data_IF_139761297334
#
_entry.id   IF_139761297334
#
_cell.length_a   1.000
_cell.length_b   1.000
_cell.length_c   1.000
_cell.angle_alpha   90.00
_cell.angle_beta   90.00
_cell.angle_gamma   90.00
#
_symmetry.space_group_name_H-M   'P 1'
#
loop_
_entity.id
_entity.type
_entity.pdbx_description
1 polymer ?
#
# COMPACT_ATOMS: atom_id res chain seq x y z
N UNK A 1 -14.73 -20.81 -22.83
CA UNK A 1 -15.63 -19.64 -22.44
C UNK A 1 -15.55 -18.71 -23.97
N UNK A 2 -16.32 -18.19 -24.56
CA UNK A 2 -15.97 -17.02 -25.70
C UNK A 2 -15.44 -15.81 -24.85
N UNK A 3 -14.44 -15.69 -25.40
CA UNK A 3 -13.92 -13.80 -25.07
C UNK A 3 -14.56 -13.03 -25.30
N UNK A 4 -15.65 -12.63 -26.06
CA UNK A 4 -16.83 -12.11 -26.38
C UNK A 4 -17.46 -11.19 -25.07
N UNK A 5 -17.49 -12.28 -23.63
CA UNK A 5 -18.52 -12.17 -22.71
C UNK A 5 -18.13 -12.46 -21.71
N UNK A 6 -17.12 -11.57 -20.89
CA UNK A 6 -16.38 -11.60 -19.78
C UNK A 6 -17.67 -11.37 -18.23
N UNK A 7 -17.96 -12.62 -17.36
CA UNK A 7 -18.39 -12.17 -15.70
C UNK A 7 -18.26 -12.67 -14.93
N UNK A 8 -18.47 -11.73 -14.26
CA UNK A 8 -18.42 -12.71 -12.30
C UNK A 8 -19.28 -11.91 -11.69
N UNK A 9 -20.16 -12.93 -11.38
CA UNK A 9 -21.15 -12.26 -10.23
C UNK A 9 -22.12 -11.39 -11.14
N UNK A 10 -22.15 -10.38 -10.63
CA UNK A 10 -23.08 -9.28 -11.08
C UNK A 10 -22.51 -8.27 -12.09
N UNK A 11 -21.63 -8.30 -12.71
CA UNK A 11 -20.32 -7.88 -13.30
C UNK A 11 -20.25 -8.44 -14.68
N UNK A 12 -20.67 -7.66 -15.54
CA UNK A 12 -20.73 -8.33 -17.48
C UNK A 12 -19.88 -7.46 -18.38
N UNK A 13 -19.24 -8.09 -18.93
CA UNK A 13 -18.41 -6.89 -20.13
C UNK A 13 -18.63 -7.77 -21.27
N UNK A 14 -19.00 -6.91 -22.31
CA UNK A 14 -19.30 -7.52 -23.47
C UNK A 14 -18.51 -6.45 -24.18
N UNK A 15 -17.37 -7.77 -25.14
CA UNK A 15 -16.65 -7.17 -26.10
C UNK A 15 -17.28 -6.23 -27.14
N UNK A 16 -16.35 -4.87 -28.04
CA UNK A 16 -17.13 -4.42 -28.90
C UNK A 16 -16.81 -4.96 -30.35
N UNK A 17 -16.10 -5.96 -30.48
CA UNK A 17 -16.60 -7.26 -31.64
C UNK A 17 -17.70 -7.45 -31.72
N UNK A 18 -18.83 -7.75 -30.86
CA UNK A 18 -19.59 -8.39 -31.04
C UNK A 18 -20.86 -7.01 -31.88
N UNK A 19 -20.93 -6.02 -31.90
CA UNK A 19 -21.12 -4.76 -32.33
C UNK A 19 -20.39 -5.03 -34.35
N UNK A 20 -19.42 -5.07 -34.37
CA UNK A 20 -18.31 -5.35 -35.32
C UNK A 20 -19.46 -6.47 -36.21
N UNK A 21 -19.69 -7.80 -35.38
CA UNK A 21 -20.25 -8.73 -35.54
C UNK A 21 -21.47 -8.46 -36.55
N UNK A 22 -22.73 -7.76 -35.45
CA UNK A 22 -24.06 -7.30 -35.98
C UNK A 22 -23.97 -6.54 -37.06
N UNK A 23 -22.83 -5.55 -37.71
CA UNK A 23 -22.68 -5.14 -38.30
C UNK A 23 -22.57 -5.72 -40.14
N UNK A 24 -22.14 -7.14 -39.93
CA UNK A 24 -21.33 -7.66 -40.83
C UNK A 24 -22.50 -8.35 -41.32
N UNK A 25 -23.29 -8.84 -40.08
CA UNK A 25 -24.86 -9.73 -40.29
C UNK A 25 -25.68 -8.57 -40.71
N UNK A 26 -26.15 -7.33 -40.68
CA UNK A 26 -26.88 -6.37 -40.83
C UNK A 26 -26.20 -6.03 -42.50
N UNK A 27 -25.14 -5.85 -42.87
CA UNK A 27 -24.76 -5.40 -44.42
C UNK A 27 -25.11 -7.09 -44.82
N UNK A 28 -24.87 -8.13 -44.67
CA UNK A 28 -24.96 -9.60 -44.86
C UNK A 28 -24.05 -9.57 -46.31
N UNK A 29 -22.60 -9.69 -45.61
CA UNK A 29 -20.96 -9.64 -46.50
C UNK A 29 -20.62 -10.83 -45.65
N UNK A 30 -19.61 -11.42 -46.18
CA UNK A 30 -18.80 -12.02 -45.26
C UNK A 30 -17.80 -11.49 -44.51
N UNK A 31 -17.32 -11.35 -43.77
CA UNK A 31 -16.38 -11.43 -43.10
C UNK A 31 -14.95 -10.73 -44.10
N UNK A 32 -14.54 -11.29 -44.76
CA UNK A 32 -13.50 -11.26 -45.70
C UNK A 32 -13.68 -9.93 -46.58
N UNK A 33 -15.32 -9.73 -47.30
CA UNK A 33 -15.70 -8.76 -47.95
C UNK A 33 -16.15 -7.55 -46.85
N UNK A 34 -15.99 -7.46 -45.61
CA UNK A 34 -16.44 -6.76 -44.93
C UNK A 34 -15.33 -5.85 -44.06
N UNK A 35 -13.89 -6.77 -44.65
CA UNK A 35 -12.18 -6.66 -43.83
C UNK A 35 -11.79 -5.51 -45.36
N UNK A 36 -12.33 -6.46 -46.33
CA UNK A 36 -11.83 -5.40 -48.15
C UNK A 36 -12.50 -3.98 -47.82
N UNK A 37 -13.60 -4.19 -47.67
CA UNK A 37 -14.49 -2.26 -47.22
C UNK A 37 -14.09 -1.55 -46.48
N UNK A 38 -13.81 -2.25 -45.21
CA UNK A 38 -12.88 -1.13 -43.89
C UNK A 38 -11.86 -0.97 -43.78
N UNK A 39 -10.76 -1.65 -45.09
CA UNK A 39 -9.72 -1.02 -45.30
C UNK A 39 -8.68 -1.72 -44.06
N UNK A 40 -8.49 -3.32 -44.46
CA UNK A 40 -8.04 -3.92 -42.86
C UNK A 40 -7.67 -5.45 -43.82
N UNK A 41 -7.36 -6.20 -42.92
CA UNK A 41 -6.87 -7.49 -43.18
C UNK A 41 -8.34 -8.67 -42.82
N UNK A 42 -8.57 -9.54 -43.14
CA UNK A 42 -9.19 -10.62 -42.81
C UNK A 42 -9.22 -11.15 -41.83
N UNK A 43 -8.03 -11.32 -41.68
CA UNK A 43 -7.56 -11.66 -40.08
C UNK A 43 -7.85 -10.87 -38.56
N UNK A 44 -7.66 -9.31 -39.04
CA UNK A 44 -7.72 -8.32 -37.98
C UNK A 44 -9.49 -8.31 -37.66
N UNK A 45 -10.28 -8.40 -38.86
CA UNK A 45 -11.60 -8.49 -38.67
C UNK A 45 -12.37 -9.76 -37.93
N UNK A 46 -11.68 -11.01 -38.35
CA UNK A 46 -11.84 -12.15 -37.48
C UNK A 46 -10.89 -11.82 -35.94
N UNK A 47 -10.21 -11.12 -35.60
CA UNK A 47 -9.64 -10.65 -34.53
C UNK A 47 -10.35 -10.10 -33.88
N UNK A 48 -11.06 -8.88 -34.04
CA UNK A 48 -12.00 -8.86 -33.65
C UNK A 48 -13.02 -9.05 -33.32
N UNK A 49 -13.99 -9.27 -33.89
CA UNK A 49 -15.02 -10.25 -33.52
C UNK A 49 -14.88 -11.34 -32.41
N UNK A 50 -14.06 -12.47 -32.53
CA UNK A 50 -13.59 -13.07 -31.84
C UNK A 50 -12.96 -12.75 -30.44
N UNK A 51 -13.00 -10.87 -30.09
CA UNK A 51 -12.59 -10.70 -29.18
C UNK A 51 -10.94 -10.71 -28.89
N UNK A 52 -9.94 -11.08 -29.97
CA UNK A 52 -8.68 -11.39 -29.19
C UNK A 52 -8.08 -10.19 -29.72
N UNK A 53 -8.47 -8.83 -30.04
CA UNK A 53 -7.82 -7.41 -30.23
C UNK A 53 -8.62 -6.38 -29.62
N UNK A 54 -8.43 -5.65 -29.47
CA UNK A 54 -9.00 -4.59 -29.23
C UNK A 54 -9.17 -3.80 -30.40
N UNK A 55 -10.56 -2.64 -30.52
CA UNK A 55 -10.49 -1.52 -31.38
C UNK A 55 -9.98 -0.66 -30.90
N UNK A 56 -8.56 -0.40 -31.81
CA UNK A 56 -7.74 0.78 -32.04
C UNK A 56 -8.14 2.21 -32.31
N UNK A 57 -7.31 3.52 -31.80
CA UNK A 57 -8.05 4.78 -33.08
C UNK A 57 -8.27 4.36 -34.53
N UNK A 58 -7.12 4.08 -34.97
CA UNK A 58 -7.32 3.45 -36.20
C UNK A 58 -8.47 2.30 -36.93
N UNK A 59 -8.58 1.75 -36.71
CA UNK A 59 -9.58 0.22 -36.32
C UNK A 59 -11.15 1.47 -36.40
N UNK A 60 -11.05 2.19 -35.14
CA UNK A 60 -12.29 3.16 -35.47
C UNK A 60 -12.90 4.31 -35.89
N UNK A 61 -11.96 4.72 -36.74
CA UNK A 61 -12.14 6.04 -37.67
C UNK A 61 -12.28 5.33 -38.86
N UNK A 62 -12.10 3.92 -38.70
CA UNK A 62 -12.45 3.09 -40.65
C UNK A 62 -14.25 2.97 -39.74
N UNK A 63 -14.39 1.76 -38.97
CA UNK A 63 -15.25 1.50 -38.81
C UNK A 63 -16.59 3.11 -38.63
N UNK A 64 -16.06 3.91 -37.70
CA UNK A 64 -17.12 5.21 -37.96
C UNK A 64 -17.11 5.83 -39.24
N UNK A 65 -16.28 5.81 -40.41
CA UNK A 65 -16.62 6.00 -42.02
C UNK A 65 -17.49 4.95 -42.71
N UNK A 66 -17.20 3.54 -41.94
CA UNK A 66 -17.96 2.66 -42.86
C UNK A 66 -19.71 2.55 -42.38
N UNK A 67 -19.91 2.45 -40.83
CA UNK A 67 -20.68 3.04 -40.32
C UNK A 67 -22.21 3.65 -39.97
N UNK A 68 -21.57 4.84 -39.99
CA UNK A 68 -21.69 6.44 -39.72
C UNK A 68 -21.93 6.42 -38.11
N UNK A 69 -21.37 5.48 -37.28
CA UNK A 69 -21.29 5.64 -35.94
C UNK A 69 -20.17 6.44 -35.55
N UNK A 70 -19.77 7.61 -34.63
CA UNK A 70 -18.61 8.30 -34.32
C UNK A 70 -17.64 7.46 -33.80
N UNK A 71 -16.32 7.71 -34.44
CA UNK A 71 -15.18 7.28 -33.90
C UNK A 71 -15.09 7.29 -32.23
N UNK A 72 -15.52 8.60 -31.76
CA UNK A 72 -15.68 8.60 -30.38
C UNK A 72 -16.61 7.41 -29.81
N UNK A 73 -17.56 7.25 -30.46
CA UNK A 73 -18.34 6.09 -29.64
C UNK A 73 -17.94 4.78 -29.70
N UNK A 74 -17.15 4.26 -30.68
CA UNK A 74 -16.44 3.17 -30.85
C UNK A 74 -15.44 3.16 -29.83
N UNK A 75 -14.48 3.85 -29.63
CA UNK A 75 -13.43 4.08 -28.89
C UNK A 75 -14.55 4.22 -27.22
N UNK A 76 -15.56 4.67 -26.99
CA UNK A 76 -16.01 4.53 -25.53
C UNK A 76 -16.52 3.23 -25.19
N UNK A 77 -16.78 2.63 -26.02
CA UNK A 77 -17.24 0.65 -26.22
C UNK A 77 -16.25 0.06 -25.91
N UNK A 78 -15.17 0.15 -26.12
CA UNK A 78 -13.83 -0.45 -25.98
C UNK A 78 -13.56 -0.25 -24.74
N UNK A 79 -13.20 1.21 -24.32
CA UNK A 79 -12.41 1.63 -22.68
C UNK A 79 -14.02 1.51 -21.71
N UNK A 80 -15.31 1.13 -21.83
CA UNK A 80 -16.24 0.30 -21.09
C UNK A 80 -15.88 -0.85 -21.00
N UNK A 81 -15.33 -1.75 -22.08
CA UNK A 81 -15.31 -2.93 -21.72
C UNK A 81 -13.92 -2.89 -21.35
N UNK A 82 -12.85 -2.60 -21.58
CA UNK A 82 -11.90 -2.70 -20.59
C UNK A 82 -11.72 -2.27 -19.64
N UNK A 83 -12.61 -0.92 -18.79
CA UNK A 83 -13.32 -1.17 -17.28
C UNK A 83 -13.75 -2.01 -16.76
N UNK A 84 -14.59 -2.10 -17.27
CA UNK A 84 -15.54 -3.70 -17.27
C UNK A 84 -14.73 -5.45 -16.73
N UNK A 85 -13.77 -4.60 -17.37
CA UNK A 85 -12.83 -6.37 -17.34
C UNK A 85 -12.39 -6.62 -16.33
N UNK A 86 -11.52 -5.02 -16.37
CA UNK A 86 -10.72 -4.95 -14.77
C UNK A 86 -11.47 -5.03 -13.83
N UNK A 87 -12.53 -4.67 -13.67
CA UNK A 87 -13.19 -4.43 -12.16
C UNK A 87 -13.35 -6.19 -11.70
N UNK A 88 -13.81 -7.15 -13.01
CA UNK A 88 -14.23 -8.26 -12.92
C UNK A 88 -12.82 -9.04 -12.40
N UNK A 89 -11.86 -8.51 -13.07
CA UNK A 89 -10.66 -9.53 -12.23
C UNK A 89 -10.12 -8.78 -11.09
N UNK A 90 -10.54 -7.36 -10.63
CA UNK A 90 -10.33 -7.19 -9.37
C UNK A 90 -11.16 -7.64 -8.36
N UNK A 91 -12.34 -7.81 -8.60
CA UNK A 91 -13.32 -8.37 -7.93
C UNK A 91 -13.27 -10.02 -7.67
N UNK A 92 -12.67 -11.02 -8.17
CA UNK A 92 -12.07 -11.91 -8.93
C UNK A 92 -11.02 -12.17 -7.65
N UNK A 93 -10.00 -11.56 -7.56
CA UNK A 93 -9.11 -11.24 -6.73
C UNK A 93 -8.98 -10.79 -4.85
N UNK A 94 -10.32 -10.33 -5.01
CA UNK A 94 -10.69 -9.82 -3.83
C UNK A 94 -11.30 -10.71 -3.03
N UNK A 95 -12.20 -11.31 -3.73
CA UNK A 95 -12.62 -13.13 -3.03
C UNK A 95 -11.98 -14.20 -2.88
N UNK A 96 -11.06 -14.27 -3.96
CA UNK A 96 -10.22 -15.48 -4.09
C UNK A 96 -8.88 -15.45 -3.65
N UNK A 97 -8.49 -14.16 -3.88
CA UNK A 97 -7.13 -14.17 -4.04
C UNK A 97 -6.18 -14.05 -2.92
N UNK A 98 -4.55 -13.62 -2.53
CA UNK A 98 -4.17 -13.82 -1.64
C UNK A 98 -4.42 -12.52 -0.87
N UNK A 99 -4.47 -11.61 -1.00
CA UNK A 99 -5.22 -10.40 -0.42
C UNK A 99 -6.06 -10.71 0.91
N UNK A 100 -7.27 -11.79 0.42
CA UNK A 100 -8.07 -11.89 1.18
C UNK A 100 -7.77 -12.77 2.79
N UNK A 101 -6.52 -13.66 2.41
CA UNK A 101 -5.53 -14.63 3.48
C UNK A 101 -4.36 -13.59 4.49
N UNK A 102 -4.03 -12.60 3.55
CA UNK A 102 -3.84 -11.45 4.46
C UNK A 102 -4.44 -10.41 4.85
N UNK A 103 -5.37 -10.35 4.56
CA UNK A 103 -6.64 -9.55 5.32
C UNK A 103 -7.31 -9.87 6.56
N UNK A 104 -7.16 -11.37 6.17
CA UNK A 104 -7.65 -12.49 7.88
C UNK A 104 -6.22 -12.20 8.69
N UNK A 105 -5.08 -12.08 8.11
CA UNK A 105 -4.21 -12.02 9.47
C UNK A 105 -4.27 -10.81 10.45
N UNK A 106 -5.32 -9.24 9.87
CA UNK A 106 -5.07 -7.93 9.86
C UNK A 106 -6.12 -8.11 11.25
N UNK A 107 -6.05 -7.10 12.38
CA UNK A 107 -7.34 -7.18 13.49
C UNK A 107 -7.72 -5.47 12.91
N UNK A 108 -8.96 -6.14 11.56
CA UNK A 108 -9.39 -4.74 11.47
C UNK A 108 -10.43 -3.98 12.16
N UNK A 109 -10.48 -4.35 13.36
CA UNK A 109 -11.39 -3.83 15.10
C UNK A 109 -10.48 -2.59 15.03
N UNK A 110 -9.05 -2.76 15.13
CA UNK A 110 -8.24 -1.83 15.82
C UNK A 110 -8.54 -0.73 14.77
N UNK A 111 -8.79 -0.41 13.30
CA UNK A 111 -8.89 0.47 12.51
C UNK A 111 -10.23 1.57 12.67
N UNK A 112 -11.28 0.55 13.37
CA UNK A 112 -12.57 1.05 13.47
C UNK A 112 -12.14 1.58 15.11
N UNK A 113 -11.63 1.15 15.84
CA UNK A 113 -11.31 1.96 17.60
C UNK A 113 -10.79 3.27 18.04
N UNK A 114 -9.21 2.98 16.08
CA UNK A 114 -8.92 4.52 16.30
C UNK A 114 -9.36 5.32 15.26
N UNK A 115 -10.61 4.77 14.38
CA UNK A 115 -11.43 6.18 13.74
C UNK A 115 -10.59 6.09 12.31
N UNK A 116 -9.99 5.14 12.29
CA UNK A 116 -9.62 5.27 10.65
C UNK A 116 -10.42 5.10 9.32
N UNK A 117 -11.29 4.18 9.86
CA UNK A 117 -12.59 3.89 8.90
C UNK A 117 -14.17 3.80 10.07
N UNK A 118 -15.17 4.66 9.40
CA UNK A 118 -16.38 4.40 10.44
C UNK A 118 -16.85 3.30 10.79
N UNK A 119 -17.32 3.14 12.00
CA UNK A 119 -18.19 2.39 12.97
C UNK A 119 -18.86 1.50 12.10
N UNK A 120 -18.96 0.34 11.23
CA UNK A 120 -20.24 -0.21 9.97
C UNK A 120 -19.91 -2.03 9.77
N UNK A 121 -20.29 -2.82 9.49
CA UNK A 121 -19.77 -3.57 8.52
C UNK A 121 -19.41 -3.75 7.68
N UNK A 122 -18.25 -4.39 7.24
CA UNK A 122 -17.21 -4.64 6.25
C UNK A 122 -17.27 -6.13 6.01
N UNK A 123 -17.85 -5.74 4.32
CA UNK A 123 -17.39 -7.02 3.73
C UNK A 123 -15.58 -6.93 3.91
N UNK A 124 -15.67 -8.99 2.92
CA UNK A 124 -13.60 -8.82 3.03
C UNK A 124 -13.45 -7.99 1.88
N UNK A 125 -13.86 -7.40 0.71
CA UNK A 125 -13.19 -6.50 -0.91
C UNK A 125 -13.37 -5.30 0.49
N UNK A 126 -14.42 -5.08 0.90
CA UNK A 126 -14.28 -3.96 1.71
C UNK A 126 -13.23 -3.42 2.40
N UNK A 127 -13.28 -4.51 3.55
CA UNK A 127 -12.01 -4.50 4.34
C UNK A 127 -10.78 -3.91 3.47
N UNK A 128 -10.27 -4.78 2.54
CA UNK A 128 -8.97 -5.09 1.73
C UNK A 128 -8.94 -3.40 0.63
N UNK A 129 -10.33 -2.77 0.21
CA UNK A 129 -10.37 -1.51 -0.44
C UNK A 129 -10.32 -0.40 0.57
N UNK A 130 -10.37 -0.18 2.24
CA UNK A 130 -10.27 0.64 3.17
C UNK A 130 -8.80 0.52 3.20
N UNK A 131 -8.11 -1.29 3.51
CA UNK A 131 -6.75 -1.11 4.00
C UNK A 131 -5.81 -0.51 3.29
N UNK A 132 -6.33 -0.61 1.56
CA UNK A 132 -5.43 -0.41 0.36
C UNK A 132 -5.20 1.51 0.83
N UNK A 133 -6.43 2.28 0.93
CA UNK A 133 -6.65 3.43 1.09
C UNK A 133 -5.81 4.11 2.02
N UNK A 134 -5.79 3.46 3.66
CA UNK A 134 -5.52 4.08 4.69
C UNK A 134 -4.16 3.73 4.44
N UNK A 135 -3.53 2.85 4.02
CA UNK A 135 -1.65 2.09 4.04
C UNK A 135 -1.55 2.90 2.88
N UNK A 136 -2.15 3.41 2.06
CA UNK A 136 -1.73 4.30 0.47
C UNK A 136 -0.84 2.80 -0.59
N UNK A 137 -1.23 1.78 -0.92
CA UNK A 137 -0.88 0.63 -1.02
C UNK A 137 -1.49 0.13 -2.11
N UNK A 138 -1.24 -0.26 -3.41
CA UNK A 138 -2.31 -0.74 -4.62
C UNK A 138 -2.39 -2.69 -4.06
N UNK A 139 -1.71 -3.26 -3.20
CA UNK A 139 -1.96 -4.29 -2.80
C UNK A 139 -1.60 -4.42 -1.47
N UNK A 140 -2.01 -5.27 -0.53
CA UNK A 140 -1.92 -5.70 0.67
C UNK A 140 -0.37 -6.66 0.88
N UNK A 141 -0.16 -7.23 -0.45
CA UNK A 141 0.81 -7.66 -1.11
C UNK A 141 2.38 -7.94 -0.70
N UNK A 142 2.27 -6.02 -0.57
CA UNK A 142 3.11 -5.25 -0.12
C UNK A 142 3.94 -5.14 1.59
N UNK A 143 2.99 -6.02 2.06
CA UNK A 143 2.84 -5.90 3.49
C UNK A 143 3.60 -7.58 3.86
N UNK A 144 3.87 -8.03 3.34
CA UNK A 144 4.35 -9.60 3.51
C UNK A 144 5.52 -9.63 3.79
N UNK A 145 6.16 -8.39 2.47
CA UNK A 145 8.15 -8.26 2.38
C UNK A 145 8.56 -7.52 3.24
N UNK A 146 9.20 -8.76 4.04
CA UNK A 146 10.15 -7.90 4.89
C UNK A 146 11.15 -6.93 4.46
N UNK A 147 11.22 -5.79 5.23
CA UNK A 147 11.53 -4.71 4.77
C UNK A 147 13.19 -4.35 6.08
N UNK A 148 13.88 -4.87 4.89
CA UNK A 148 15.52 -4.43 5.12
C UNK A 148 16.04 -3.45 6.17
N UNK A 149 15.21 -2.53 5.01
CA UNK A 149 15.71 -1.27 6.17
C UNK A 149 15.12 -0.48 7.31
N UNK A 150 13.94 -1.69 7.87
CA UNK A 150 13.64 -0.98 9.33
C UNK A 150 14.75 -2.02 10.03
N UNK A 151 15.08 -1.78 11.15
CA UNK A 151 15.81 -2.33 12.36
C UNK A 151 14.51 -2.82 13.24
N UNK A 152 14.05 -4.19 12.71
CA UNK A 152 13.37 -4.95 13.89
C UNK A 152 13.84 -5.31 15.22
N UNK A 153 14.03 -5.49 16.19
CA UNK A 153 14.57 -5.63 17.66
C UNK A 153 14.06 -7.47 17.36
N UNK A 154 13.96 -8.43 17.08
CA UNK A 154 13.81 -9.48 17.33
C UNK A 154 13.58 -10.73 15.83
N UNK A 155 14.60 -11.05 15.13
CA UNK A 155 14.51 -11.65 13.78
C UNK A 155 14.39 -13.58 14.25
N UNK A 156 13.97 -13.90 15.35
CA UNK A 156 14.03 -15.39 15.32
C UNK A 156 12.19 -15.70 15.65
N UNK A 157 11.68 -15.13 16.01
CA UNK A 157 10.18 -15.65 15.93
C UNK A 157 8.83 -14.89 14.92
N UNK A 158 9.61 -14.37 13.35
CA UNK A 158 8.80 -13.68 12.62
C UNK A 158 7.45 -15.04 11.67
N UNK A 159 6.36 -14.91 12.21
CA UNK A 159 5.36 -15.43 11.56
C UNK A 159 4.96 -13.94 10.57
N UNK A 160 4.29 -14.71 9.39
CA UNK A 160 4.13 -13.87 8.73
C UNK A 160 2.75 -12.51 8.64
N UNK A 161 2.19 -13.01 9.45
CA UNK A 161 1.33 -12.29 10.11
C UNK A 161 2.06 -11.14 11.23
N UNK A 162 3.24 -11.20 11.80
CA UNK A 162 3.58 -10.48 12.38
C UNK A 162 4.49 -9.19 11.79
N UNK A 163 4.89 -10.07 10.38
CA UNK A 163 5.32 -9.22 9.22
C UNK A 163 4.27 -8.51 8.78
N UNK A 164 3.40 -8.93 8.14
CA UNK A 164 1.91 -8.06 8.36
C UNK A 164 2.04 -7.08 9.01
N UNK A 165 1.33 -6.93 10.31
CA UNK A 165 1.05 -6.28 11.39
C UNK A 165 1.81 -5.08 11.67
N UNK A 166 3.68 -5.86 11.83
CA UNK A 166 4.54 -4.47 12.15
C UNK A 166 4.21 -3.60 10.47
N UNK A 167 4.51 -4.14 9.66
CA UNK A 167 4.83 -3.38 7.99
C UNK A 167 3.50 -2.31 8.47
N UNK A 168 2.18 -2.24 8.88
CA UNK A 168 1.04 -1.75 8.64
C UNK A 168 1.07 -0.68 9.65
N UNK A 169 1.70 -1.22 10.52
CA UNK A 169 2.62 -0.44 12.31
C UNK A 169 3.15 0.68 11.12
N UNK A 170 4.17 0.54 10.66
CA UNK A 170 5.21 1.42 10.13
C UNK A 170 4.69 2.38 9.06
N UNK A 171 3.73 1.74 8.60
CA UNK A 171 3.15 2.71 7.81
C UNK A 171 2.34 3.83 7.50
N UNK A 172 1.31 3.34 8.78
CA UNK A 172 0.53 4.15 9.56
C UNK A 172 1.65 5.40 10.42
N UNK A 173 2.95 4.86 10.88
CA UNK A 173 3.64 5.76 11.71
C UNK A 173 4.30 6.84 10.10
N UNK A 174 4.29 6.43 9.15
CA UNK A 174 5.09 7.24 7.55
C UNK A 174 4.29 8.48 7.32
N UNK A 175 2.95 7.73 7.26
CA UNK A 175 1.82 8.71 7.43
C UNK A 175 1.39 9.62 7.51
N UNK A 176 2.03 9.57 8.96
CA UNK A 176 1.58 10.27 10.25
C UNK A 176 3.32 11.39 10.48
N UNK A 177 4.31 10.52 10.02
CA UNK A 177 5.82 11.47 9.96
C UNK A 177 5.89 12.51 8.58
N UNK A 178 5.09 11.97 7.67
CA UNK A 178 5.63 12.44 6.23
C UNK A 178 4.86 13.84 6.92
N UNK A 179 6.14 14.57 5.71
CA UNK A 179 5.79 16.28 5.61
C UNK A 179 6.00 17.19 7.22
N UNK A 180 6.23 15.93 8.00
CA UNK A 180 6.24 17.28 9.36
C UNK A 180 7.46 17.74 9.60
N UNK A 181 8.89 17.27 8.93
CA UNK A 181 9.99 18.44 8.94
C UNK A 181 10.45 17.74 7.69
N UNK A 182 11.39 19.65 7.24
CA UNK A 182 12.18 18.95 5.82
C UNK A 182 13.77 18.86 6.39
N UNK A 183 13.84 19.26 7.81
CA UNK A 183 15.03 18.73 8.24
C UNK A 183 15.96 17.57 8.08
N UNK A 184 16.76 17.51 7.37
CA UNK A 184 17.81 16.31 7.08
C UNK A 184 18.47 15.95 8.66
N UNK A 185 18.39 14.63 8.86
CA UNK A 185 19.71 13.85 10.13
C UNK A 185 20.29 14.39 10.07
N UNK A 186 20.53 15.46 10.93
CA UNK A 186 21.85 15.23 12.16
C UNK A 186 22.01 14.49 13.12
N UNK A 187 23.16 13.76 12.68
CA UNK A 187 23.63 12.74 13.86
C UNK A 187 24.16 13.44 14.86
N UNK A 188 25.78 14.27 14.59
CA UNK A 188 26.17 15.11 15.72
C UNK A 188 25.35 15.16 16.75
N UNK A 189 24.46 16.52 16.08
CA UNK A 189 23.29 17.28 16.93
C UNK A 189 22.61 16.17 17.36
N UNK A 190 22.15 15.30 16.86
CA UNK A 190 21.52 13.72 18.21
C UNK A 190 22.46 13.40 19.01
N UNK A 191 23.61 13.21 18.59
CA UNK A 191 24.69 12.32 20.02
C UNK A 191 24.65 13.68 20.93
N UNK A 192 24.93 14.98 20.70
CA UNK A 192 24.87 15.97 21.47
C UNK A 192 23.28 16.19 22.02
N UNK A 193 22.54 15.67 22.19
CA UNK A 193 21.42 16.04 23.01
C UNK A 193 20.92 14.61 23.59
N UNK A 194 21.81 13.64 23.72
CA UNK A 194 21.54 12.37 24.27
C UNK A 194 21.62 12.70 25.53
N UNK A 195 22.77 13.68 26.78
CA UNK A 195 22.70 13.51 27.85
C UNK A 195 21.40 14.52 28.05
N UNK A 196 20.66 15.81 27.54
CA UNK A 196 19.28 16.18 28.11
C UNK A 196 18.04 15.17 27.67
N UNK A 197 18.26 14.31 26.54
CA UNK A 197 17.61 13.25 26.58
C UNK A 197 17.55 12.17 27.88
N UNK A 198 18.44 11.92 28.51
CA UNK A 198 18.95 11.18 29.56
C UNK A 198 17.86 11.70 31.13
N UNK A 199 17.92 13.42 31.08
CA UNK A 199 17.54 13.99 32.04
C UNK A 199 16.23 14.05 32.04
N UNK A 200 15.86 13.88 30.92
CA UNK A 200 14.00 13.77 30.73
C UNK A 200 13.29 12.40 31.30
N UNK A 201 14.37 11.14 31.82
CA UNK A 201 13.43 10.24 31.75
C UNK A 201 13.41 10.30 33.28
N UNK A 202 13.91 11.18 34.10
CA UNK A 202 13.22 11.46 35.48
C UNK A 202 12.21 13.04 35.48
N UNK A 203 11.96 13.05 34.38
CA UNK A 203 10.35 13.47 34.29
C UNK A 203 8.88 12.63 34.63
N UNK A 204 7.93 13.46 34.59
CA UNK A 204 6.44 13.26 34.07
C UNK A 204 6.02 12.94 32.58
N UNK A 205 5.68 12.23 32.40
CA UNK A 205 5.11 11.85 30.53
C UNK A 205 4.69 13.50 29.93
N UNK A 206 3.96 14.16 31.24
CA UNK A 206 3.29 15.28 30.49
C UNK A 206 4.04 16.37 30.39
N UNK A 207 5.64 16.52 31.36
CA UNK A 207 6.25 17.33 30.61
C UNK A 207 7.38 17.43 30.24
N UNK A 208 7.87 15.77 29.98
CA UNK A 208 9.01 15.88 29.09
C UNK A 208 8.57 15.53 27.47
N UNK A 209 7.16 14.94 27.31
CA UNK A 209 6.70 14.58 25.80
C UNK A 209 6.51 16.00 24.83
N UNK A 210 6.55 17.05 24.96
CA UNK A 210 6.93 17.74 23.92
C UNK A 210 8.31 18.05 23.64
N UNK A 211 8.94 18.42 25.13
CA UNK A 211 10.81 18.84 24.77
C UNK A 211 11.39 17.65 23.96
N UNK A 212 10.88 16.26 24.36
CA UNK A 212 11.34 15.52 23.40
C UNK A 212 11.47 15.14 22.03
N UNK A 213 10.46 15.86 21.90
CA UNK A 213 9.44 15.71 20.39
C UNK A 213 10.09 16.69 19.86
N UNK A 214 10.35 17.84 20.52
CA UNK A 214 11.14 19.12 19.66
C UNK A 214 12.85 19.25 19.41
N UNK A 215 13.65 18.33 20.46
CA UNK A 215 14.97 17.89 20.67
C UNK A 215 14.91 17.07 19.30
N UNK A 216 14.17 16.09 19.12
CA UNK A 216 14.21 15.13 17.97
C UNK A 216 13.80 15.35 16.84
N UNK A 217 12.98 16.69 16.54
CA UNK A 217 12.70 17.20 15.43
C UNK A 217 13.92 18.24 14.59
N UNK A 218 13.99 18.72 15.84
CA UNK A 218 15.28 19.80 15.11
C UNK A 218 16.87 19.17 14.86
N UNK A 219 16.66 17.66 15.24
CA UNK A 219 17.93 16.71 14.89
C UNK A 219 16.98 15.80 13.69
N UNK A 220 16.31 16.30 12.69
CA UNK A 220 15.67 15.49 11.69
C UNK A 220 14.88 14.18 11.75
N UNK A 221 14.83 14.09 12.99
CA UNK A 221 14.04 13.09 13.76
C UNK A 221 12.48 12.86 14.36
N UNK A 222 12.01 12.63 13.54
CA UNK A 222 10.10 12.63 13.74
C UNK A 222 10.09 11.49 14.48
N UNK A 223 9.46 11.73 15.56
CA UNK A 223 8.97 10.35 16.45
C UNK A 223 7.22 10.42 16.46
N UNK A 224 6.69 9.12 16.38
CA UNK A 224 5.53 8.66 16.59
C UNK A 224 5.23 8.25 17.29
N UNK A 225 4.34 8.44 17.84
CA UNK A 225 3.68 7.03 19.01
C UNK A 225 2.61 6.16 18.32
N UNK A 226 2.51 5.38 18.44
CA UNK A 226 1.31 4.79 17.94
C UNK A 226 0.89 3.20 18.98
N UNK A 227 -0.77 3.51 19.30
CA UNK A 227 -0.90 2.13 19.96
C UNK A 227 -0.64 0.90 19.03
N UNK A 228 -0.35 -0.18 20.03
CA UNK A 228 0.04 -1.39 19.07
C UNK A 228 -0.89 -1.81 18.89
N UNK A 229 -0.98 -2.41 17.46
CA UNK A 229 -1.37 -3.20 16.95
C UNK A 229 -1.31 -4.62 17.18
N UNK A 230 -2.44 -5.41 17.20
CA UNK A 230 -2.25 -6.89 17.76
C UNK A 230 -1.64 -7.78 16.62
N UNK A 231 -0.79 -8.30 17.43
CA UNK A 231 0.06 -9.59 16.75
C UNK A 231 1.68 -8.54 15.92
N UNK A 232 1.06 -7.26 15.84
CA UNK A 232 2.47 -6.68 15.63
C UNK A 232 3.94 -6.92 16.46
N UNK A 233 5.10 -7.43 16.28
CA UNK A 233 5.94 -7.64 17.40
C UNK A 233 6.93 -6.65 17.12
N UNK A 234 6.26 -5.50 17.45
CA UNK A 234 7.10 -4.21 17.13
C UNK A 234 6.94 -2.91 18.88
N UNK A 235 8.36 -2.69 19.45
CA UNK A 235 8.10 -1.84 20.24
C UNK A 235 8.86 -0.38 19.27
N UNK A 236 9.65 -0.57 18.58
CA UNK A 236 10.13 0.40 18.05
C UNK A 236 10.69 -0.10 16.19
N UNK A 237 10.74 1.45 15.54
CA UNK A 237 11.17 1.05 14.26
C UNK A 237 11.87 1.96 13.71
N UNK A 238 12.76 2.48 13.09
CA UNK A 238 13.55 3.59 12.46
C UNK A 238 13.13 3.49 10.85
N UNK A 239 12.77 4.33 10.14
CA UNK A 239 12.77 4.62 8.88
C UNK A 239 13.12 6.02 8.26
N UNK A 240 13.92 5.86 7.34
CA UNK A 240 14.59 6.93 6.43
C UNK A 240 14.07 7.75 5.80
N UNK A 241 13.64 8.63 5.34
CA UNK A 241 12.81 9.41 4.00
C UNK A 241 13.40 9.74 3.39
N UNK A 242 12.68 9.91 1.97
CA UNK A 242 13.71 10.68 0.69
C UNK A 242 14.00 11.80 1.15
N UNK A 243 13.40 12.98 1.77
CA UNK A 243 14.41 13.96 2.42
C UNK A 243 14.74 14.56 3.17
N UNK A 244 15.52 12.76 3.50
CA UNK A 244 16.92 12.28 4.40
C UNK A 244 16.22 12.59 5.83
N UNK A 245 15.37 13.54 6.47
CA UNK A 245 14.69 12.97 7.59
C UNK A 245 14.63 11.27 8.17
N UNK A 246 14.30 11.40 9.41
CA UNK A 246 13.89 9.94 9.74
C UNK A 246 13.00 10.05 10.40
N UNK A 247 12.29 8.69 10.61
CA UNK A 247 10.88 8.60 11.69
C UNK A 247 11.61 7.54 12.21
N UNK A 248 11.13 7.59 13.70
CA UNK A 248 11.47 7.06 14.90
C UNK A 248 9.92 6.62 15.29
N UNK A 249 9.23 4.94 15.15
CA UNK A 249 8.12 4.90 15.83
C UNK A 249 8.50 3.93 16.94
N UNK A 250 7.10 4.48 17.96
CA UNK A 250 7.41 3.99 19.29
C UNK A 250 6.10 3.37 19.59
N UNK A 251 5.66 1.98 20.30
CA UNK A 251 4.30 1.09 20.08
C UNK A 251 4.49 1.60 21.49
N UNK A 252 3.08 1.47 22.12
CA UNK A 252 2.26 1.01 23.33
C UNK A 252 2.52 -0.23 24.18
N UNK A 253 2.72 -1.23 22.70
CA UNK A 253 2.90 -2.40 23.07
C UNK A 253 3.30 -2.94 25.05
N UNK A 254 3.86 -2.43 25.35
CA UNK A 254 3.92 -2.91 26.84
C UNK A 254 3.97 -2.24 27.94
N UNK A 255 3.35 -0.37 27.91
CA UNK A 255 2.95 0.14 28.53
C UNK A 255 3.68 0.28 29.65
N UNK A 256 5.04 -0.02 29.88
CA UNK A 256 6.01 0.56 31.02
C UNK A 256 6.85 1.69 30.58
N UNK A 257 7.23 2.38 31.07
CA UNK A 257 8.19 3.99 31.25
C UNK A 257 9.33 3.36 30.77
N UNK A 258 10.08 2.58 31.56
CA UNK A 258 11.11 1.81 31.57
C UNK A 258 11.44 0.83 30.25
N UNK A 259 10.57 0.65 29.84
CA UNK A 259 10.23 0.06 28.29
C UNK A 259 10.31 0.89 27.14
N UNK A 260 9.53 2.15 27.03
CA UNK A 260 9.77 3.72 26.32
C UNK A 260 10.87 3.62 26.41
N UNK A 261 11.46 4.42 27.24
CA UNK A 261 12.84 5.10 27.57
C UNK A 261 13.61 3.96 27.08
N UNK A 262 14.09 2.45 27.19
CA UNK A 262 14.89 1.79 26.59
C UNK A 262 14.48 1.30 24.76
N UNK A 263 13.10 1.25 24.59
CA UNK A 263 12.97 1.22 22.97
C UNK A 263 13.49 2.75 22.20
N UNK A 264 13.04 3.70 22.79
CA UNK A 264 13.54 5.21 22.49
C UNK A 264 14.75 4.82 22.06
N UNK A 265 15.95 5.12 22.91
CA UNK A 265 17.27 4.66 23.21
C UNK A 265 18.16 3.89 22.52
N UNK A 266 17.56 2.40 22.30
CA UNK A 266 17.60 1.70 20.85
C UNK A 266 17.40 1.79 19.83
N UNK A 267 16.19 2.50 19.49
CA UNK A 267 16.03 3.13 18.18
C UNK A 267 16.46 4.23 17.63
N UNK A 268 16.92 5.00 18.78
CA UNK A 268 18.68 5.88 18.24
C UNK A 268 19.49 5.31 18.30
N UNK A 269 20.16 4.27 19.34
CA UNK A 269 21.05 3.80 18.65
C UNK A 269 21.43 3.08 16.90
N UNK A 270 20.14 2.58 16.26
CA UNK A 270 20.04 2.32 15.02
C UNK A 270 20.06 3.67 14.15
N UNK A 271 19.97 4.87 14.17
CA UNK A 271 19.92 6.18 13.69
C UNK A 271 21.40 6.63 13.66
N UNK A 272 22.15 6.81 15.16
CA UNK A 272 23.80 6.58 15.24
C UNK A 272 24.34 5.66 14.93
N UNK A 273 25.54 5.23 14.16
CA UNK A 273 26.46 4.86 14.14
C UNK A 273 27.28 4.29 15.25
N UNK A 274 26.68 3.96 16.24
CA UNK A 274 27.30 3.77 17.42
C UNK A 274 28.53 2.50 17.30
N UNK A 275 29.51 2.64 17.50
CA UNK A 275 30.50 2.12 17.70
C UNK A 275 30.79 1.63 19.30
N UNK A 276 30.39 -0.17 19.00
CA UNK A 276 30.27 -0.80 20.22
C UNK A 276 30.41 -0.70 21.35
N UNK A 277 31.42 -0.29 21.08
CA UNK A 277 32.64 -0.03 22.54
C UNK A 277 31.97 1.15 23.91
N UNK A 278 30.85 1.94 23.74
CA UNK A 278 30.59 2.57 24.82
C UNK A 278 29.64 1.92 25.57
N UNK A 279 28.42 1.32 24.94
CA UNK A 279 27.35 0.76 25.59
C UNK A 279 27.64 -0.42 26.34
N UNK A 280 28.52 -1.03 26.39
CA UNK A 280 28.95 -2.25 27.22
C UNK A 280 29.43 -2.08 28.85
N UNK A 281 30.08 -0.91 29.00
CA UNK A 281 30.35 -0.25 29.79
C UNK A 281 29.96 -0.43 30.92
N UNK A 282 28.31 0.05 31.00
CA UNK A 282 27.71 -0.10 32.09
C UNK A 282 26.32 -0.92 32.32
N UNK A 283 26.89 -2.02 31.25
CA UNK A 283 25.87 -3.03 32.05
C UNK A 283 26.54 -4.28 32.97
N UNK A 284 28.04 -4.12 33.18
CA UNK A 284 28.45 -5.15 33.63
C UNK A 284 28.56 -4.81 35.51
N UNK A 285 28.13 -3.42 36.09
CA UNK A 285 28.37 -2.80 37.23
C UNK A 285 27.10 -2.78 38.27
N UNK A 286 26.07 -3.65 37.85
CA UNK A 286 24.42 -3.78 38.53
C UNK A 286 24.99 -5.46 39.12
N UNK A 287 25.76 -6.51 39.09
CA UNK A 287 25.06 -7.46 40.28
C UNK A 287 26.90 -7.85 40.97
N UNK A 288 26.62 -7.07 41.71
CA UNK A 288 27.77 -7.48 42.92
C UNK A 288 26.79 -7.16 44.39
#
# INVERSE_FOLDING_TARGET
>A
MSKKVVEYKDLVAFHPGQYVEDLIEDYNVTQKEFAERLGVSAKTVSKLVNAEESISKETAHKLAKLSGVSMQTWLNLQNIYDVKVAEIVEQRELDQGREKEICDMIDFKYFKQKGYVPEKRYSIGEKITELRKILEVSSLEYLVTFNHLVSYRNTRDFTEKSIVNSNIMLELASKKARNKTTTKLNRRKLEKSLPTLRDLTRQDPKDFAQELTDILLECGVVLVGLPALANANLNGATKKFGNGSVLLLLTDRNKASDIFWFSLFHEIGHILPVSYTHLRAHETDSYL
#
